data_IF_766038553132
#
_entry.id   IF_766038553132
#
_cell.length_a   1.000
_cell.length_b   1.000
_cell.length_c   1.000
_cell.angle_alpha   90.00
_cell.angle_beta   90.00
_cell.angle_gamma   90.00
#
_symmetry.space_group_name_H-M   'P 1'
#
loop_
_entity.id
_entity.type
_entity.pdbx_description
1 polymer ?
#
# COMPACT_ATOMS: atom_id res chain seq x y z
N UNK A 1 -30.95 -54.56 -14.43
CA UNK A 1 -29.60 -53.97 -14.77
C UNK A 1 -28.89 -54.96 -14.46
N UNK A 2 -28.25 -56.02 -15.35
CA UNK A 2 -27.18 -55.64 -16.50
C UNK A 2 -25.85 -55.46 -15.86
N UNK A 3 -24.68 -56.39 -15.63
CA UNK A 3 -23.56 -56.83 -15.67
C UNK A 3 -22.47 -55.75 -15.72
N UNK A 4 -21.56 -55.36 -14.97
CA UNK A 4 -19.52 -54.70 -15.54
C UNK A 4 -18.76 -55.23 -14.19
N UNK A 5 -18.31 -56.60 -14.73
CA UNK A 5 -17.51 -56.73 -15.16
C UNK A 5 -16.04 -55.59 -14.90
N UNK A 6 -14.71 -56.13 -14.32
CA UNK A 6 -13.70 -55.96 -14.42
C UNK A 6 -13.06 -54.98 -13.65
N UNK A 7 -12.48 -55.50 -12.76
CA UNK A 7 -11.01 -54.91 -12.17
C UNK A 7 -9.88 -55.62 -12.02
N UNK A 8 -9.61 -55.18 -12.95
CA UNK A 8 -8.06 -55.65 -13.74
C UNK A 8 -6.81 -55.64 -12.46
N UNK A 9 -6.72 -57.03 -12.09
CA UNK A 9 -5.81 -57.56 -11.05
C UNK A 9 -4.13 -56.52 -11.43
N UNK A 10 -3.80 -55.82 -10.72
CA UNK A 10 -2.10 -55.17 -10.51
C UNK A 10 -1.26 -56.14 -9.69
N UNK A 11 -0.25 -56.42 -10.66
CA UNK A 11 0.41 -57.85 -11.01
C UNK A 11 1.73 -57.04 -10.15
N UNK A 12 1.93 -57.17 -8.71
CA UNK A 12 3.09 -57.12 -7.71
C UNK A 12 4.02 -57.99 -8.26
N UNK A 13 5.14 -57.54 -8.79
CA UNK A 13 6.66 -58.55 -8.81
C UNK A 13 6.85 -58.11 -7.66
N UNK A 14 7.23 -59.37 -6.97
CA UNK A 14 8.32 -60.29 -6.04
C UNK A 14 9.62 -59.24 -5.38
N UNK A 15 9.82 -59.05 -4.26
CA UNK A 15 10.74 -59.58 -3.33
C UNK A 15 10.73 -60.08 -2.46
N UNK A 16 10.81 -61.63 -2.23
CA UNK A 16 10.85 -62.63 -1.06
C UNK A 16 12.20 -62.37 -0.01
N UNK A 17 12.27 -62.04 1.32
CA UNK A 17 12.96 -62.97 2.13
C UNK A 17 12.38 -62.28 3.47
N UNK A 18 12.49 -63.76 4.37
CA UNK A 18 11.42 -63.66 6.17
C UNK A 18 12.92 -63.15 6.69
N UNK A 19 12.00 -62.76 8.01
CA UNK A 19 12.48 -62.91 8.92
C UNK A 19 12.24 -61.80 10.22
N UNK A 20 11.41 -62.44 11.39
CA UNK A 20 11.73 -62.11 13.13
C UNK A 20 11.40 -60.73 13.71
N UNK A 21 10.34 -60.64 14.40
CA UNK A 21 10.35 -60.04 15.26
C UNK A 21 10.47 -58.88 15.82
N UNK A 22 9.14 -58.34 16.39
CA UNK A 22 9.10 -56.91 17.42
C UNK A 22 9.82 -55.77 17.33
N UNK A 23 8.58 -54.44 17.33
CA UNK A 23 8.72 -53.78 18.58
C UNK A 23 7.44 -52.48 18.10
N UNK A 24 6.91 -51.86 19.19
CA UNK A 24 5.62 -51.14 19.09
C UNK A 24 6.09 -49.79 18.81
N UNK A 25 5.40 -49.21 18.36
CA UNK A 25 5.51 -47.44 18.06
C UNK A 25 4.40 -47.11 17.46
N UNK A 26 2.81 -46.93 18.58
CA UNK A 26 2.78 -45.47 19.01
C UNK A 26 2.30 -44.66 17.82
N UNK A 27 0.89 -44.02 17.62
CA UNK A 27 0.41 -42.78 17.43
C UNK A 27 0.89 -41.70 16.44
N UNK A 28 0.06 -41.76 15.19
CA UNK A 28 0.46 -40.39 14.57
C UNK A 28 -0.65 -40.23 13.35
N UNK A 29 -1.57 -40.74 13.22
CA UNK A 29 -2.57 -40.46 12.68
C UNK A 29 -2.29 -38.46 12.24
N UNK A 30 -1.12 -37.97 11.34
CA UNK A 30 -1.03 -36.40 11.11
C UNK A 30 -2.51 -35.99 9.99
N UNK A 31 -3.31 -35.86 10.68
CA UNK A 31 -4.47 -34.88 10.07
C UNK A 31 -3.42 -33.64 9.74
N UNK A 32 -2.56 -33.38 9.31
CA UNK A 32 -2.39 -32.26 8.35
C UNK A 32 -3.74 -31.72 7.69
N UNK A 33 -4.73 -30.91 8.43
CA UNK A 33 -5.49 -29.98 7.91
C UNK A 33 -4.47 -29.19 7.02
N UNK A 34 -4.44 -29.09 5.87
CA UNK A 34 -4.43 -28.44 4.99
C UNK A 34 -5.70 -27.53 4.58
N UNK A 35 -5.14 -26.43 5.77
CA UNK A 35 -6.30 -25.48 5.47
C UNK A 35 -6.07 -24.36 4.75
N UNK A 36 -7.15 -24.46 3.76
CA UNK A 36 -7.02 -23.74 2.37
C UNK A 36 -6.40 -22.12 2.59
N UNK A 37 -5.50 -21.07 2.12
CA UNK A 37 -5.30 -20.15 2.31
C UNK A 37 -6.24 -19.18 2.21
N UNK A 38 -6.91 -18.89 4.00
CA UNK A 38 -8.30 -18.13 3.69
C UNK A 38 -7.93 -17.23 2.94
N UNK A 39 -8.18 -16.44 2.10
CA UNK A 39 -8.31 -15.23 1.47
C UNK A 39 -9.14 -14.60 2.25
N UNK A 40 -8.43 -14.08 2.51
CA UNK A 40 -9.06 -12.64 3.92
C UNK A 40 -10.35 -12.19 2.92
N UNK A 41 -11.76 -11.84 3.61
CA UNK A 41 -12.44 -11.38 2.87
C UNK A 41 -12.09 -9.97 2.42
N UNK A 42 -12.69 -9.89 1.23
CA UNK A 42 -12.82 -8.26 0.81
C UNK A 42 -12.94 -7.15 1.79
N UNK A 43 -13.60 -7.31 3.11
CA UNK A 43 -14.18 -6.46 4.03
C UNK A 43 -12.89 -6.10 5.11
N UNK A 44 -12.19 -7.26 5.26
CA UNK A 44 -11.04 -7.66 6.24
C UNK A 44 -10.17 -6.45 5.22
N UNK A 45 -10.00 -6.90 3.76
CA UNK A 45 -8.41 -6.27 3.14
C UNK A 45 -8.94 -4.98 2.77
N UNK A 46 -10.33 -4.50 3.41
CA UNK A 46 -10.87 -3.00 3.05
C UNK A 46 -10.37 -2.36 4.56
N UNK A 47 -10.43 -2.95 5.32
CA UNK A 47 -10.41 -2.29 6.56
C UNK A 47 -8.76 -2.52 6.98
N UNK A 48 -7.98 -2.95 6.14
CA UNK A 48 -6.51 -3.59 6.73
C UNK A 48 -5.89 -2.21 5.67
N UNK A 49 -6.45 -1.66 4.88
CA UNK A 49 -5.71 -0.71 3.82
C UNK A 49 -5.39 0.48 4.36
N UNK A 50 -4.17 0.90 4.01
CA UNK A 50 -3.45 1.82 5.03
C UNK A 50 -3.60 3.10 4.45
N UNK A 51 -3.79 3.87 5.61
CA UNK A 51 -4.03 5.68 5.55
C UNK A 51 -2.97 6.83 5.58
N UNK A 52 -3.39 7.25 4.87
CA UNK A 52 -1.91 8.78 4.89
C UNK A 52 -3.29 10.15 5.48
N UNK A 53 -2.69 10.17 6.57
CA UNK A 53 -3.02 11.75 7.15
C UNK A 53 -2.57 12.57 6.76
N UNK A 54 -3.30 14.46 7.14
CA UNK A 54 -2.71 15.07 7.23
C UNK A 54 -1.94 15.72 6.29
N UNK A 55 -1.73 15.32 5.25
CA UNK A 55 -0.94 15.56 3.96
C UNK A 55 -0.78 16.85 4.00
N UNK A 56 0.09 17.58 3.78
CA UNK A 56 1.06 19.12 3.37
C UNK A 56 2.22 19.34 3.23
N UNK A 57 2.37 20.41 2.63
CA UNK A 57 3.60 21.11 1.84
C UNK A 57 5.08 21.48 3.14
N UNK A 58 5.84 21.20 3.44
CA UNK A 58 6.84 21.44 4.13
C UNK A 58 6.77 23.24 4.46
N UNK A 59 6.94 23.85 3.38
CA UNK A 59 6.69 25.33 3.18
C UNK A 59 5.83 25.73 1.56
N UNK A 60 5.26 26.83 1.41
CA UNK A 60 4.98 27.39 0.28
C UNK A 60 6.14 27.26 -1.03
N UNK A 61 5.60 26.42 -2.16
CA UNK A 61 6.35 26.32 -3.09
C UNK A 61 6.99 27.46 -3.98
N UNK A 62 8.11 27.79 -3.90
CA UNK A 62 8.70 28.74 -4.86
C UNK A 62 9.62 28.22 -5.83
N UNK A 63 9.59 28.87 -7.01
CA UNK A 63 10.32 28.65 -8.21
C UNK A 63 12.03 28.59 -7.71
N UNK A 64 12.64 26.91 -8.49
CA UNK A 64 13.79 26.82 -8.09
C UNK A 64 13.96 26.59 -6.55
N UNK A 65 13.30 26.39 -5.45
CA UNK A 65 13.35 26.32 -4.17
C UNK A 65 12.96 24.37 -3.94
N UNK A 66 13.18 23.70 -2.89
CA UNK A 66 13.09 22.52 -2.63
C UNK A 66 11.71 22.81 -1.63
N UNK A 67 10.67 21.81 -2.27
CA UNK A 67 9.39 21.69 -1.54
C UNK A 67 9.27 20.38 -1.06
N UNK A 68 8.93 20.11 0.33
CA UNK A 68 8.72 18.32 0.59
C UNK A 68 7.12 18.35 1.08
N UNK A 69 6.60 17.07 0.46
CA UNK A 69 5.56 16.44 0.80
C UNK A 69 5.76 16.13 2.16
N UNK A 70 4.99 16.21 3.06
CA UNK A 70 4.70 15.06 4.59
C UNK A 70 3.35 14.96 4.55
N UNK A 71 3.42 13.23 5.44
CA UNK A 71 2.10 13.16 6.03
C UNK A 71 2.40 12.48 7.57
N UNK A 72 1.10 12.20 7.84
CA UNK A 72 0.78 10.88 8.80
C UNK A 72 0.46 9.58 8.53
N UNK A 73 1.30 8.41 9.28
CA UNK A 73 1.10 7.42 8.87
C UNK A 73 0.23 6.74 9.53
N UNK A 74 -1.31 6.25 9.51
CA UNK A 74 -2.25 5.91 10.44
C UNK A 74 -2.29 4.01 10.20
N UNK A 75 -1.86 3.36 9.87
CA UNK A 75 -1.75 2.18 9.93
C UNK A 75 -0.28 1.83 11.08
N UNK A 76 -1.01 0.31 11.51
CA UNK A 76 -0.40 -0.63 12.42
C UNK A 76 1.37 -0.92 11.79
N UNK A 77 0.79 -1.63 10.71
CA UNK A 77 1.84 -1.72 9.73
C UNK A 77 2.83 -1.19 9.40
N UNK A 78 4.45 -1.14 8.90
CA UNK A 78 5.28 -0.75 8.19
C UNK A 78 4.70 0.24 6.75
N UNK A 79 5.05 1.35 6.81
CA UNK A 79 5.00 1.71 5.25
C UNK A 79 6.16 0.84 4.45
N UNK A 80 5.65 0.60 3.19
CA UNK A 80 6.22 -0.18 2.11
C UNK A 80 6.25 1.55 1.03
N UNK A 81 6.35 0.33 -0.46
CA UNK A 81 6.70 1.14 -1.64
C UNK A 81 5.70 2.51 -1.78
N UNK A 82 4.77 3.14 -0.47
CA UNK A 82 4.40 4.41 -0.96
C UNK A 82 4.66 5.74 -2.20
N UNK A 83 3.50 5.26 -3.05
CA UNK A 83 3.91 6.25 -4.24
C UNK A 83 3.08 8.00 -4.07
N UNK A 84 4.46 8.30 -3.67
CA UNK A 84 4.55 10.11 -3.94
C UNK A 84 4.16 10.56 -5.12
N UNK A 85 3.06 11.57 -4.97
CA UNK A 85 3.05 12.26 -6.62
C UNK A 85 2.70 14.14 -6.27
N UNK A 86 3.09 14.93 -7.64
CA UNK A 86 2.88 16.15 -7.26
C UNK A 86 1.84 16.29 -8.17
N UNK A 87 0.44 17.15 -7.91
CA UNK A 87 -0.19 17.25 -9.11
C UNK A 87 -0.31 19.17 -9.86
N UNK A 88 -0.48 19.75 -10.93
CA UNK A 88 -0.46 20.62 -10.98
C UNK A 88 -2.27 21.17 -11.75
N UNK A 89 -2.95 22.23 -11.06
CA UNK A 89 -3.75 22.60 -11.88
C UNK A 89 -3.74 24.17 -12.64
N UNK A 90 -3.54 24.21 -13.29
CA UNK A 90 -3.54 25.51 -14.51
C UNK A 90 -4.72 26.33 -14.63
N UNK A 91 -5.70 25.65 -14.10
CA UNK A 91 -7.51 25.87 -14.01
C UNK A 91 -8.24 24.87 -13.34
N UNK A 92 -9.49 25.00 -14.02
CA UNK A 92 -10.62 24.20 -12.68
C UNK A 92 -10.70 23.10 -13.05
N UNK A 93 -10.07 22.79 -14.14
CA UNK A 93 -10.48 21.14 -15.09
C UNK A 93 -10.08 20.58 -15.39
N UNK A 94 -8.30 20.84 -15.39
CA UNK A 94 -7.34 20.09 -15.75
C UNK A 94 -6.19 20.02 -14.32
N UNK A 95 -6.15 18.55 -14.40
CA UNK A 95 -4.98 18.12 -13.12
C UNK A 95 -4.22 17.65 -13.92
N UNK A 96 -2.42 17.66 -13.60
CA UNK A 96 -1.70 16.82 -14.43
C UNK A 96 -0.35 16.13 -13.16
N UNK A 97 0.20 15.50 -13.54
CA UNK A 97 1.21 15.12 -12.68
C UNK A 97 2.62 15.93 -12.70
N UNK A 98 3.24 16.39 -11.90
CA UNK A 98 4.36 17.17 -12.60
C UNK A 98 5.57 16.55 -11.45
N UNK A 99 5.11 15.60 -11.05
CA UNK A 99 6.45 15.04 -10.31
C UNK A 99 6.18 13.45 -9.23
N UNK A 100 7.20 12.98 -9.13
CA UNK A 100 7.20 11.25 -8.26
C UNK A 100 8.23 10.96 -7.76
N UNK A 101 7.55 12.27 -6.53
CA UNK A 101 9.05 11.85 -5.42
C UNK A 101 8.63 12.51 -4.44
N UNK A 102 9.28 12.22 -2.95
CA UNK A 102 8.66 13.05 -1.40
C UNK A 102 9.25 14.67 -2.09
N UNK A 103 10.29 15.10 -2.38
CA UNK A 103 10.56 16.15 -2.63
C UNK A 103 10.06 16.75 -4.11
N UNK A 104 10.08 17.93 -4.47
CA UNK A 104 10.15 18.90 -5.43
C UNK A 104 10.84 20.25 -5.76
N UNK A 105 11.36 20.39 -6.80
CA UNK A 105 11.49 21.72 -7.03
C UNK A 105 11.05 22.44 -8.29
N UNK A 106 9.63 22.99 -8.10
CA UNK A 106 8.89 23.34 -8.84
C UNK A 106 9.97 24.35 -9.97
N UNK A 107 9.40 24.24 -11.03
CA UNK A 107 10.04 25.13 -12.46
C UNK A 107 9.32 26.49 -12.86
N UNK A 108 10.49 27.03 -13.55
CA UNK A 108 9.42 28.58 -13.76
C UNK A 108 8.36 28.70 -14.37
N UNK A 109 7.98 27.28 -15.39
CA UNK A 109 7.27 27.03 -16.38
C UNK A 109 5.55 26.76 -14.52
N UNK A 110 5.78 26.96 -13.93
CA UNK A 110 5.06 26.09 -12.69
C UNK A 110 4.97 27.82 -12.29
N UNK A 111 5.01 29.16 -12.05
CA UNK A 111 4.64 30.22 -11.38
C UNK A 111 3.35 30.46 -11.71
N UNK A 112 3.32 30.52 -10.77
CA UNK A 112 1.51 31.09 -10.72
C UNK A 112 0.43 29.94 -10.68
N UNK A 113 0.87 28.48 -10.70
CA UNK A 113 -0.26 27.58 -11.02
C UNK A 113 -0.08 26.83 -9.40
N UNK A 114 -1.85 26.46 -9.31
CA UNK A 114 -1.94 25.78 -8.02
C UNK A 114 -1.46 24.05 -8.12
N UNK A 115 -1.09 23.96 -6.76
CA UNK A 115 0.61 22.48 -7.08
C UNK A 115 -0.26 22.09 -5.73
N UNK A 116 -0.34 20.07 -5.91
CA UNK A 116 -0.45 19.89 -4.67
C UNK A 116 0.39 18.21 -4.24
N UNK A 117 0.65 18.24 -3.40
CA UNK A 117 1.48 17.03 -2.69
C UNK A 117 0.27 16.02 -2.79
N UNK A 118 0.19 14.69 -3.30
CA UNK A 118 -0.45 13.56 -3.25
C UNK A 118 0.23 12.26 -2.45
N UNK A 119 -0.21 11.46 -1.85
CA UNK A 119 0.00 10.38 -1.48
C UNK A 119 -0.43 9.18 -1.26
N UNK A 120 -0.73 7.62 -2.23
CA UNK A 120 -0.87 6.81 -2.00
C UNK A 120 -0.13 5.42 -1.07
N UNK A 121 -0.92 5.68 -0.13
CA UNK A 121 0.22 4.59 0.92
C UNK A 121 -0.22 2.89 0.44
N UNK A 122 0.96 2.82 0.49
CA UNK A 122 1.63 1.18 0.29
C UNK A 122 1.79 0.07 1.89
N UNK A 123 1.27 -0.95 1.87
CA UNK A 123 1.62 -2.25 2.87
C UNK A 123 2.13 -3.26 2.31
N UNK A 124 3.02 -4.07 2.83
CA UNK A 124 3.34 -5.38 2.26
C UNK A 124 3.82 -5.60 0.83
N UNK A 125 4.42 -6.85 0.48
CA UNK A 125 4.57 -6.68 -1.16
C UNK A 125 4.27 -7.90 -1.68
N UNK A 126 4.08 -7.93 -2.90
CA UNK A 126 3.91 -8.88 -3.89
C UNK A 126 2.62 -9.35 -3.53
N UNK A 127 1.71 -10.21 -3.48
CA UNK A 127 0.09 -10.60 -3.20
C UNK A 127 0.05 -10.83 -2.24
N UNK A 128 0.55 -9.93 -0.89
CA UNK A 128 0.13 -9.36 0.04
C UNK A 128 -0.03 -7.74 0.05
N UNK A 129 0.27 -7.09 -0.84
CA UNK A 129 0.30 -5.70 -1.02
C UNK A 129 -0.97 -5.37 -1.27
N UNK A 130 -1.15 -3.82 0.10
CA UNK A 130 -2.56 -3.36 0.19
C UNK A 130 -2.23 -1.95 0.05
N UNK A 131 -3.01 -1.46 -1.22
CA UNK A 131 -2.70 0.01 -0.99
C UNK A 131 -4.12 0.96 -0.69
N UNK A 132 -3.91 2.08 -0.26
CA UNK A 132 -5.17 2.48 0.23
C UNK A 132 -5.43 3.58 -0.60
N UNK A 133 -6.54 4.54 -0.03
CA UNK A 133 -6.75 5.80 -0.69
C UNK A 133 -5.92 6.69 -1.27
N UNK A 134 -5.65 7.75 -2.16
CA UNK A 134 -4.91 8.44 -2.64
C UNK A 134 -5.49 10.01 -1.38
N UNK A 135 -4.35 10.40 -0.76
CA UNK A 135 -5.25 11.76 0.21
C UNK A 135 -3.72 12.58 -0.50
N UNK A 136 -4.61 13.43 -0.49
CA UNK A 136 -3.67 14.97 -1.06
C UNK A 136 -3.43 16.03 -0.13
N UNK A 137 -2.90 16.80 -0.42
CA UNK A 137 -2.30 18.06 0.39
C UNK A 137 -3.68 19.38 -0.71
N UNK A 138 -3.50 20.50 0.68
CA UNK A 138 -4.66 21.79 -0.08
C UNK A 138 -3.81 21.93 -1.49
N UNK A 139 -4.52 23.01 -2.50
CA UNK A 139 -4.21 23.17 -3.18
C UNK A 139 -3.03 24.42 -3.26
N UNK A 140 -1.97 24.78 -3.52
CA UNK A 140 -1.29 25.91 -3.08
C UNK A 140 -0.64 27.06 -4.16
N UNK A 141 -0.59 27.77 -4.32
CA UNK A 141 -0.14 28.68 -5.60
C UNK A 141 1.42 28.71 -5.72
N UNK A 142 2.27 28.47 -6.57
CA UNK A 142 3.43 28.41 -6.57
C UNK A 142 4.09 30.20 -6.84
N UNK A 143 4.89 30.27 -5.84
CA UNK A 143 5.37 31.93 -5.12
C UNK A 143 4.07 32.60 -4.75
N UNK A 144 3.34 32.17 -4.44
CA UNK A 144 2.11 32.93 -3.37
C UNK A 144 3.22 33.68 -2.80
N UNK A 145 2.83 34.86 -2.67
CA UNK A 145 3.11 35.64 -1.34
C UNK A 145 2.55 35.48 0.27
N UNK A 146 3.30 35.33 0.97
CA UNK A 146 2.89 34.66 2.30
C UNK A 146 1.94 35.44 2.74
N UNK A 147 0.38 35.38 2.54
CA UNK A 147 0.21 36.36 3.75
C UNK A 147 0.49 36.21 4.71
N UNK A 148 0.95 37.74 5.20
CA UNK A 148 1.17 38.25 6.42
C UNK A 148 0.06 38.10 7.12
N UNK A 149 0.39 37.18 8.29
CA UNK A 149 -0.72 36.88 9.13
C UNK A 149 0.05 38.15 10.10
N UNK A 150 -1.17 39.43 10.38
CA UNK A 150 -1.40 40.75 10.68
C UNK A 150 -1.79 40.08 12.34
N UNK A 151 -0.88 39.26 12.76
CA UNK A 151 -1.38 39.46 14.60
C UNK A 151 -1.33 40.92 15.09
N UNK A 152 -2.15 41.20 15.52
CA UNK A 152 -3.40 42.35 16.40
C UNK A 152 -2.30 42.66 17.33
N UNK A 153 -1.40 43.59 17.13
CA UNK A 153 -0.77 44.02 18.60
C UNK A 153 -1.43 44.63 19.19
N UNK A 154 -1.80 44.32 20.43
CA UNK A 154 -2.58 45.24 21.54
C UNK A 154 -1.67 45.70 22.03
N UNK A 155 -1.94 47.11 22.43
CA UNK A 155 -1.57 48.08 22.60
C UNK A 155 -1.79 47.75 24.35
N UNK A 156 -1.10 47.98 25.50
CA UNK A 156 -1.83 48.48 26.71
C UNK A 156 -0.84 49.73 27.25
N UNK A 157 -1.35 50.38 27.23
CA UNK A 157 -1.00 51.95 27.78
C UNK A 157 -0.89 51.41 29.12
#
# INVERSE_FOLDING_TARGET
>A
MALLAGCSEYKASTANVTGITTESASDGASLARVEPPVASSPEVETRMRPVAAAVKLSDTPRVGAVVRGSYRWMADWPETDSVHLWEAAAGPTRIRVVGRAREMMPSAGLRGVRIRYCVKPVIGAGTTQLTGHKTCSAWTTVDEPRAVVAGRAGSAG
#
